data_IF_062742567239
#
_entry.id   IF_062742567239
#
_cell.length_a   1.000
_cell.length_b   1.000
_cell.length_c   1.000
_cell.angle_alpha   90.00
_cell.angle_beta   90.00
_cell.angle_gamma   90.00
#
_symmetry.space_group_name_H-M   'P 1'
#
loop_
_entity.id
_entity.type
_entity.pdbx_description
1 polymer ?
#
# COMPACT_ATOMS: atom_id res chain seq x y z
N UNK A 1 44.07 24.00 -46.30
CA UNK A 1 42.91 24.57 -46.34
C UNK A 1 41.45 23.30 -46.50
N UNK A 2 42.69 21.77 -47.08
CA UNK A 2 42.05 20.46 -47.44
C UNK A 2 41.63 20.33 -45.78
N UNK A 3 42.68 19.69 -44.74
CA UNK A 3 42.84 19.77 -43.72
C UNK A 3 41.79 19.80 -42.33
N UNK A 4 41.12 21.02 -42.69
CA UNK A 4 40.36 21.81 -42.24
C UNK A 4 39.27 21.50 -42.26
N UNK A 5 38.76 21.39 -43.81
CA UNK A 5 37.46 20.76 -44.32
C UNK A 5 37.25 19.67 -43.61
N UNK A 6 37.67 18.53 -43.46
CA UNK A 6 38.30 17.25 -43.30
C UNK A 6 37.91 16.72 -41.64
N UNK A 7 38.51 17.69 -40.78
CA UNK A 7 38.45 17.55 -39.53
C UNK A 7 37.12 18.28 -39.19
N UNK A 8 36.38 19.42 -39.76
CA UNK A 8 34.70 19.72 -39.63
C UNK A 8 33.87 18.56 -39.96
N UNK A 9 34.39 18.25 -40.83
CA UNK A 9 33.41 16.59 -41.41
C UNK A 9 33.76 15.33 -40.62
N UNK A 10 34.74 15.11 -40.00
CA UNK A 10 35.00 14.56 -38.93
C UNK A 10 34.12 14.24 -37.37
N UNK A 11 34.15 15.76 -37.43
CA UNK A 11 33.32 16.55 -36.23
C UNK A 11 31.81 16.03 -36.30
N UNK A 12 31.12 16.05 -37.90
CA UNK A 12 29.93 16.50 -37.83
C UNK A 12 29.54 14.82 -37.85
N UNK A 13 30.17 13.98 -38.31
CA UNK A 13 30.47 12.84 -38.40
C UNK A 13 29.89 12.17 -36.78
N UNK A 14 30.80 12.49 -36.10
CA UNK A 14 30.68 11.88 -34.65
C UNK A 14 29.74 12.48 -33.96
N UNK A 15 29.68 13.81 -33.84
CA UNK A 15 28.48 14.48 -33.15
C UNK A 15 27.18 13.81 -33.98
N UNK A 16 27.02 13.00 -35.77
CA UNK A 16 25.64 12.21 -35.89
C UNK A 16 25.75 10.93 -35.22
N UNK A 17 26.82 10.34 -34.51
CA UNK A 17 27.20 8.87 -34.18
C UNK A 17 26.70 9.11 -32.66
N UNK A 18 26.92 9.99 -31.84
CA UNK A 18 26.48 10.53 -30.45
C UNK A 18 25.22 10.47 -30.31
N UNK A 19 24.51 11.46 -31.22
CA UNK A 19 23.03 11.68 -31.08
C UNK A 19 22.43 10.70 -32.08
N UNK A 20 22.79 9.38 -32.54
CA UNK A 20 22.49 8.39 -32.53
C UNK A 20 22.19 7.47 -31.49
N UNK A 21 23.69 6.77 -30.66
CA UNK A 21 23.75 6.67 -29.70
C UNK A 21 23.14 6.75 -28.44
N UNK A 22 23.03 8.12 -28.29
CA UNK A 22 22.35 8.58 -26.96
C UNK A 22 20.80 8.71 -27.25
N UNK A 23 20.18 8.50 -28.96
CA UNK A 23 18.82 8.16 -29.18
C UNK A 23 18.73 7.13 -28.91
N UNK A 24 19.43 5.74 -29.23
CA UNK A 24 19.19 4.52 -28.50
C UNK A 24 18.92 3.90 -27.10
N UNK A 25 19.72 5.00 -26.10
CA UNK A 25 20.20 5.04 -24.88
C UNK A 25 18.70 5.56 -24.39
N UNK A 26 18.14 6.20 -24.80
CA UNK A 26 16.65 6.01 -24.42
C UNK A 26 15.59 6.02 -24.50
N UNK A 27 15.88 5.01 -25.99
CA UNK A 27 14.84 3.98 -26.43
C UNK A 27 15.03 2.85 -25.40
N UNK A 28 16.31 2.14 -24.80
CA UNK A 28 16.38 1.30 -24.21
C UNK A 28 15.93 1.73 -23.08
N UNK A 29 16.66 2.58 -22.46
CA UNK A 29 15.52 3.45 -20.84
C UNK A 29 14.04 3.41 -20.52
N UNK A 30 13.45 3.70 -21.96
CA UNK A 30 12.13 3.88 -21.69
C UNK A 30 11.45 2.46 -22.42
N UNK A 31 12.15 1.44 -22.79
CA UNK A 31 11.73 -0.24 -22.68
C UNK A 31 12.33 -0.73 -21.24
N UNK A 32 12.73 -0.41 -20.55
CA UNK A 32 13.35 -0.81 -19.12
C UNK A 32 12.36 -0.32 -18.06
N UNK A 33 11.87 1.08 -17.92
CA UNK A 33 10.53 2.16 -17.69
C UNK A 33 9.66 1.17 -17.53
N UNK A 34 9.24 0.75 -18.72
CA UNK A 34 8.03 0.35 -19.38
C UNK A 34 8.02 -0.78 -18.40
N UNK A 35 8.97 -2.16 -18.72
CA UNK A 35 9.13 -3.33 -18.16
C UNK A 35 8.98 -3.62 -16.62
N UNK A 36 10.06 -2.22 -15.90
CA UNK A 36 9.40 -1.94 -14.52
C UNK A 36 8.18 -1.88 -14.15
N UNK A 37 7.57 -0.79 -15.08
CA UNK A 37 6.10 -0.51 -14.34
C UNK A 37 5.34 -1.45 -14.75
N UNK A 38 5.73 -2.41 -15.74
CA UNK A 38 4.57 -3.41 -15.73
C UNK A 38 4.52 -4.31 -14.89
N UNK A 39 5.83 -4.74 -14.35
CA UNK A 39 6.07 -5.65 -13.08
C UNK A 39 5.96 -4.92 -11.58
N UNK A 40 5.86 -3.82 -11.58
CA UNK A 40 5.19 -2.86 -10.20
C UNK A 40 4.01 -3.07 -10.25
N UNK A 41 3.04 -2.71 -11.72
CA UNK A 41 1.42 -3.02 -11.48
C UNK A 41 1.25 -4.49 -11.65
N UNK A 42 1.90 -5.68 -11.72
CA UNK A 42 0.82 -6.74 -11.85
C UNK A 42 1.69 -7.13 -10.10
N UNK A 43 2.17 -6.36 -9.59
CA UNK A 43 2.28 -6.92 -7.90
C UNK A 43 1.33 -6.41 -7.10
N UNK A 44 1.39 -5.09 -7.64
CA UNK A 44 0.43 -4.09 -7.00
C UNK A 44 -1.13 -4.37 -7.12
N UNK A 45 -1.19 -4.93 -8.41
CA UNK A 45 -2.92 -5.59 -8.67
C UNK A 45 -3.14 -6.81 -7.69
N UNK A 46 -2.40 -7.51 -7.47
CA UNK A 46 -1.93 -8.67 -6.69
C UNK A 46 -2.60 -8.55 -5.41
N UNK A 47 -1.53 -7.36 -4.70
CA UNK A 47 -1.71 -7.13 -3.21
C UNK A 47 -3.25 -6.05 -3.07
N UNK A 48 -3.45 -5.12 -4.12
CA UNK A 48 -5.15 -4.66 -3.99
C UNK A 48 -6.05 -5.70 -4.63
N UNK A 49 -5.95 -6.44 -5.00
CA UNK A 49 -6.81 -7.43 -4.68
C UNK A 49 -7.03 -8.59 -3.68
N UNK A 50 -6.17 -9.27 -2.55
CA UNK A 50 -5.84 -9.60 -2.03
C UNK A 50 -6.09 -8.42 -0.38
N UNK A 51 -5.84 -7.67 -0.53
CA UNK A 51 -6.11 -6.53 0.51
C UNK A 51 -7.60 -6.27 0.59
N UNK A 52 -8.16 -6.18 -0.68
CA UNK A 52 -9.67 -5.87 -0.99
C UNK A 52 -10.70 -6.91 -0.48
N UNK A 53 -9.84 -8.04 -0.74
CA UNK A 53 -10.88 -9.22 -0.31
C UNK A 53 -10.55 -9.65 0.99
N UNK A 54 -10.06 -9.07 1.85
CA UNK A 54 -9.42 -9.28 3.30
C UNK A 54 -10.43 -8.26 3.94
N UNK A 55 -10.65 -7.19 3.48
CA UNK A 55 -11.50 -6.06 3.76
C UNK A 55 -13.00 -6.57 3.75
N UNK A 56 -13.60 -6.58 2.46
CA UNK A 56 -14.56 -7.31 2.77
C UNK A 56 -14.90 -8.19 3.54
N UNK A 57 -14.41 -9.50 3.60
CA UNK A 57 -14.60 -10.26 5.07
C UNK A 57 -15.00 -9.62 6.53
N UNK A 58 -13.62 -8.68 6.50
CA UNK A 58 -14.01 -7.80 7.93
C UNK A 58 -15.22 -7.06 8.12
N UNK A 59 -15.90 -6.51 6.69
CA UNK A 59 -16.80 -6.06 6.89
C UNK A 59 -17.98 -6.73 6.39
N UNK A 60 -17.94 -8.03 6.44
CA UNK A 60 -19.16 -8.75 6.81
C UNK A 60 -19.29 -9.45 8.00
N UNK A 61 -18.41 -9.13 8.56
CA UNK A 61 -17.80 -10.06 10.15
C UNK A 61 -17.96 -8.54 10.85
N UNK A 62 -17.54 -7.79 11.07
CA UNK A 62 -17.38 -6.68 11.72
C UNK A 62 -17.79 -5.02 11.40
N UNK A 63 -18.07 -5.02 9.82
CA UNK A 63 -18.61 -3.52 9.14
C UNK A 63 -20.56 -3.28 9.99
N UNK A 64 -20.70 -2.02 9.25
CA UNK A 64 -21.85 -1.77 9.79
C UNK A 64 -22.43 -0.72 8.23
N UNK A 65 -23.58 -0.37 8.07
CA UNK A 65 -24.42 0.42 6.80
C UNK A 65 -23.26 1.49 6.46
N UNK A 66 -22.34 2.54 7.58
CA UNK A 66 -21.40 3.36 7.33
C UNK A 66 -20.68 2.59 6.51
N UNK A 67 -19.65 1.92 7.29
CA UNK A 67 -18.25 1.28 6.19
C UNK A 67 -18.76 0.70 5.21
N UNK A 68 -19.85 0.04 4.75
CA UNK A 68 -20.56 -0.72 3.77
C UNK A 68 -20.50 0.17 2.71
N UNK A 69 -20.83 1.44 2.74
CA UNK A 69 -21.13 2.92 1.96
C UNK A 69 -19.57 2.87 1.43
N UNK A 70 -18.65 2.53 2.03
CA UNK A 70 -17.30 3.13 2.18
C UNK A 70 -16.71 2.09 1.06
N UNK A 71 -16.83 0.75 1.62
CA UNK A 71 -16.13 -0.49 1.20
C UNK A 71 -17.09 -0.24 -0.63
N UNK A 72 -18.09 0.13 -0.57
CA UNK A 72 -18.44 0.01 -2.22
C UNK A 72 -18.11 0.86 -3.00
N UNK A 73 -18.11 2.46 -2.25
CA UNK A 73 -17.27 3.29 -3.13
C UNK A 73 -15.22 3.09 -3.29
N UNK A 74 -15.10 2.21 -2.41
CA UNK A 74 -13.66 1.46 -2.72
C UNK A 74 -13.52 0.39 -3.44
N UNK A 75 -14.41 -0.23 -3.76
CA UNK A 75 -14.73 -1.20 -4.53
C UNK A 75 -14.72 -0.76 -6.14
N UNK A 76 -15.74 0.19 -6.73
CA UNK A 76 -15.39 1.08 -7.93
C UNK A 76 -14.71 1.41 -8.29
N UNK A 77 -13.32 2.40 -7.10
CA UNK A 77 -12.10 2.78 -7.09
C UNK A 77 -11.22 1.65 -7.50
N UNK A 78 -11.23 0.53 -7.21
CA UNK A 78 -10.47 -0.12 -7.19
C UNK A 78 -10.37 -1.18 -8.99
N UNK A 79 -12.04 -0.94 -9.41
CA UNK A 79 -12.18 -1.17 -10.36
C UNK A 79 -11.67 -0.65 -11.99
N UNK A 80 -11.93 0.67 -11.07
CA UNK A 80 -11.39 1.77 -12.09
C UNK A 80 -9.59 1.93 -12.46
N UNK A 81 -9.17 1.87 -10.87
CA UNK A 81 -8.01 1.31 -11.11
C UNK A 81 -6.86 0.16 -11.78
N UNK A 82 -7.61 -0.83 -11.40
CA UNK A 82 -7.49 -2.14 -12.15
C UNK A 82 -7.84 -2.23 -14.03
N UNK A 83 -8.42 -1.15 -14.27
CA UNK A 83 -8.80 -0.86 -15.69
C UNK A 83 -7.91 -0.05 -16.17
N UNK A 84 -7.01 1.14 -15.55
CA UNK A 84 -6.48 2.04 -15.65
C UNK A 84 -4.96 1.62 -15.54
N UNK A 85 -4.44 0.37 -15.12
CA UNK A 85 -3.33 -0.02 -14.52
C UNK A 85 -2.23 1.17 -14.08
N UNK A 86 -3.19 2.15 -12.89
CA UNK A 86 -1.98 3.15 -12.48
C UNK A 86 -1.45 3.15 -11.53
N UNK A 87 -0.60 2.75 -11.14
CA UNK A 87 0.14 2.51 -10.17
C UNK A 87 0.26 3.72 -9.22
N UNK A 88 0.44 4.59 -9.00
CA UNK A 88 -0.25 6.04 -8.68
C UNK A 88 -1.54 5.91 -7.75
N UNK A 89 -2.24 6.08 -8.63
CA UNK A 89 -3.46 5.50 -8.08
C UNK A 89 -3.96 4.71 -6.83
N UNK A 90 -3.23 3.06 -7.49
CA UNK A 90 -3.84 2.12 -6.99
C UNK A 90 -2.64 2.44 -5.67
N UNK A 91 -1.49 2.72 -5.77
CA UNK A 91 -1.00 3.03 -3.92
C UNK A 91 -2.00 3.46 -3.53
N UNK A 92 -2.52 4.95 -3.91
CA UNK A 92 -3.39 5.76 -2.67
C UNK A 92 -4.46 4.15 -2.55
N UNK A 93 -5.69 4.05 -3.44
CA UNK A 93 -6.33 2.82 -3.22
C UNK A 93 -6.26 2.05 -2.22
N UNK A 94 -5.32 1.29 -2.14
CA UNK A 94 -4.57 0.17 -1.34
C UNK A 94 -4.44 0.84 0.29
N UNK A 95 -3.91 1.66 0.22
CA UNK A 95 -3.53 3.15 1.47
C UNK A 95 -5.01 2.67 2.33
N UNK A 96 -5.91 3.46 1.02
CA UNK A 96 -7.80 3.30 1.82
C UNK A 96 -7.82 2.21 1.95
N UNK A 97 -7.86 0.96 1.48
CA UNK A 97 -8.32 -0.21 1.68
C UNK A 97 -7.82 -0.45 3.12
N UNK A 98 -6.57 -0.89 3.35
CA UNK A 98 -5.88 -0.92 4.53
C UNK A 98 -6.70 -0.06 5.56
N UNK A 99 -6.65 1.02 5.38
CA UNK A 99 -6.85 2.47 6.76
C UNK A 99 -8.08 1.93 6.82
N UNK A 100 -9.16 1.45 6.05
CA UNK A 100 -10.38 1.16 6.63
C UNK A 100 -10.12 -0.39 7.49
N UNK A 101 -9.50 -1.38 6.84
CA UNK A 101 -9.47 -2.28 7.62
C UNK A 101 -8.63 -2.85 8.62
N UNK A 102 -7.84 -1.72 9.16
CA UNK A 102 -7.53 -1.31 10.66
C UNK A 102 -8.67 -0.84 11.36
N UNK A 103 -9.29 -0.02 10.81
CA UNK A 103 -10.13 0.82 11.21
C UNK A 103 -11.56 0.07 11.84
N UNK A 104 -11.60 -1.50 11.23
CA UNK A 104 -12.66 -2.20 11.45
C UNK A 104 -11.94 -3.18 12.26
N UNK A 105 -10.58 -3.59 12.25
CA UNK A 105 -10.55 -4.57 13.03
C UNK A 105 -10.01 -3.78 14.57
N UNK A 106 -9.35 -2.76 14.79
CA UNK A 106 -9.09 -1.98 15.84
C UNK A 106 -9.54 -2.66 17.04
N UNK A 107 -10.62 -2.51 16.70
CA UNK A 107 -11.64 -2.85 18.48
C UNK A 107 -11.37 -4.13 18.67
N UNK A 108 -11.63 -5.28 17.76
CA UNK A 108 -11.08 -6.53 18.17
C UNK A 108 -9.41 -7.05 19.04
N UNK A 109 -8.71 -5.95 17.59
CA UNK A 109 -7.38 -6.12 18.35
C UNK A 109 -7.36 -5.72 19.62
N UNK A 110 -7.88 -4.26 20.05
CA UNK A 110 -8.18 -3.77 21.47
C UNK A 110 -8.22 -4.68 22.74
N UNK A 111 -9.56 -5.62 22.26
CA UNK A 111 -10.19 -6.59 23.28
C UNK A 111 -9.58 -7.42 23.68
N UNK A 112 -8.64 -8.05 22.18
CA UNK A 112 -7.81 -9.38 22.43
C UNK A 112 -6.64 -8.94 22.94
N UNK A 113 -5.97 -7.63 23.05
CA UNK A 113 -5.15 -7.48 23.68
C UNK A 113 -5.62 -6.70 25.23
N UNK A 114 -6.36 -6.18 25.60
CA UNK A 114 -6.88 -6.51 27.14
C UNK A 114 -7.18 -7.48 27.67
N UNK A 115 -7.87 -8.32 27.18
CA UNK A 115 -8.06 -9.97 27.24
C UNK A 115 -6.50 -10.83 27.74
N UNK A 116 -6.12 -10.63 26.54
CA UNK A 116 -4.49 -11.17 26.93
C UNK A 116 -4.03 -10.99 28.45
N UNK A 117 -3.68 -9.50 28.16
CA UNK A 117 -3.01 -9.06 29.49
C UNK A 117 -3.70 -9.10 30.61
N UNK A 118 -4.98 -9.43 30.93
CA UNK A 118 -6.15 -9.53 31.75
C UNK A 118 -5.15 -10.89 32.31
N UNK A 119 -5.31 -12.09 31.41
CA UNK A 119 -5.19 -13.52 31.59
C UNK A 119 -3.30 -13.77 32.13
N UNK A 120 -2.68 -12.89 31.59
CA UNK A 120 -1.36 -13.08 32.13
C UNK A 120 -0.72 -11.67 32.46
N UNK A 121 -1.63 -11.41 33.55
CA UNK A 121 -1.07 -10.02 34.30
C UNK A 121 0.34 -10.16 35.13
N UNK A 122 0.06 -11.57 35.78
CA UNK A 122 1.29 -11.81 37.07
C UNK A 122 2.35 -12.07 36.01
N UNK A 123 2.32 -12.19 34.64
CA UNK A 123 3.69 -12.80 33.87
C UNK A 123 4.33 -10.89 33.51
N UNK A 124 3.86 -9.94 33.84
CA UNK A 124 3.98 -8.55 32.75
C UNK A 124 4.72 -7.94 34.23
N UNK A 125 5.83 -7.50 33.66
CA UNK A 125 6.83 -6.77 34.45
C UNK A 125 6.05 -5.50 34.22
N UNK A 126 4.80 -4.75 35.02
CA UNK A 126 4.44 -3.35 35.24
C UNK A 126 5.13 -2.62 35.87
N UNK A 127 5.52 -1.35 35.26
CA UNK A 127 5.83 -0.08 36.35
C UNK A 127 4.78 0.50 37.19
N UNK A 128 3.34 -0.02 37.05
CA UNK A 128 2.74 0.28 38.06
C UNK A 128 1.17 -0.62 38.25
N UNK A 129 1.53 -1.62 38.62
CA UNK A 129 0.90 -2.98 38.44
C UNK A 129 -0.59 -2.60 38.94
N UNK A 130 -0.81 -1.30 40.40
CA UNK A 130 -2.33 -1.05 40.55
C UNK A 130 -2.97 -0.01 39.36
N UNK A 131 -2.47 0.87 38.44
CA UNK A 131 -2.86 1.46 37.71
C UNK A 131 -3.00 0.47 36.54
N UNK A 132 -2.32 -0.18 36.20
CA UNK A 132 -2.75 -1.50 35.01
C UNK A 132 -3.94 -1.90 35.54
N UNK A 133 -4.06 -2.48 36.76
CA UNK A 133 -5.33 -3.74 36.74
C UNK A 133 -6.45 -2.51 36.68
N UNK A 134 -6.34 -1.34 37.24
CA UNK A 134 -7.50 -0.10 37.54
C UNK A 134 -7.64 -0.39 35.84
N UNK A 135 -7.17 0.07 35.16
CA UNK A 135 -6.91 0.32 33.86
C UNK A 135 -7.80 -0.80 32.73
N UNK A 136 -7.72 -1.99 33.01
CA UNK A 136 -7.35 -3.41 32.50
C UNK A 136 -9.34 -3.43 33.17
N UNK A 137 -9.44 -3.86 34.17
CA UNK A 137 -10.71 -3.94 35.23
C UNK A 137 -11.70 -2.98 34.39
N UNK A 138 -11.09 -1.19 33.94
CA UNK A 138 -12.40 -0.60 33.57
C UNK A 138 -12.82 -1.02 32.39
N UNK A 139 -11.61 -1.07 31.16
CA UNK A 139 -11.58 -1.70 29.98
C UNK A 139 -12.86 -3.52 29.90
N UNK A 140 -12.34 -4.04 30.37
CA UNK A 140 -13.43 -5.06 30.76
C UNK A 140 -14.93 -4.80 31.10
N UNK A 141 -14.59 -3.64 32.25
CA UNK A 141 -16.47 -3.58 31.73
C UNK A 141 -17.14 -2.52 31.16
N UNK A 142 -16.50 -2.25 30.11
CA UNK A 142 -16.63 -1.47 29.31
C UNK A 142 -17.25 -2.54 27.47
N UNK A 143 -16.25 -3.76 27.92
CA UNK A 143 -16.26 -4.73 26.95
C UNK A 143 -18.03 -5.27 27.33
N UNK A 144 -17.82 -5.26 28.32
CA UNK A 144 -19.27 -6.34 28.99
C UNK A 144 -19.08 -7.75 28.73
N UNK A 145 -20.14 -8.10 28.45
CA UNK A 145 -20.58 -9.89 27.72
C UNK A 145 -20.73 -9.38 25.86
N UNK A 146 -20.75 -8.30 25.50
CA UNK A 146 -20.34 -8.06 24.21
C UNK A 146 -19.41 -8.90 23.64
N UNK A 147 -19.10 -9.66 22.97
CA UNK A 147 -18.25 -10.16 22.18
C UNK A 147 -17.79 -9.65 20.88
#
# INVERSE_FOLDING_TARGET
>A
MQNKLDAVKNEAANSSEKKAVLQHLKEVLREIEDKDDATEWDRLENELREEFDRLERAQNDLGNDKTNSIVTQLRKQVDLVIKAKDVTMGREVLEQVNALFMHLTMLYQCIGFVRHYNDHFSSVAWKDASHARSLINSALSIIGDNP
#
